data_IF_920827079928
#
_entry.id   IF_920827079928
#
_cell.length_a   1.000
_cell.length_b   1.000
_cell.length_c   1.000
_cell.angle_alpha   90.00
_cell.angle_beta   90.00
_cell.angle_gamma   90.00
#
_symmetry.space_group_name_H-M   'P 1'
#
loop_
_entity.id
_entity.type
_entity.pdbx_description
1 polymer ?
#
# COMPACT_ATOMS: atom_id res chain seq x y z
N UNK A 1 42.46 -8.10 -7.95
CA UNK A 1 41.71 -6.50 -7.79
C UNK A 1 40.19 -6.85 -8.30
N UNK A 2 39.89 -7.28 -9.18
CA UNK A 2 38.56 -7.73 -10.10
C UNK A 2 38.11 -8.43 -9.35
N UNK A 3 38.38 -9.57 -8.45
CA UNK A 3 37.60 -10.08 -7.77
C UNK A 3 36.69 -9.36 -6.29
N UNK A 4 37.82 -8.83 -5.69
CA UNK A 4 37.42 -7.44 -4.86
C UNK A 4 36.14 -6.45 -4.92
N UNK A 5 36.48 -6.12 -6.61
CA UNK A 5 35.65 -5.01 -7.31
C UNK A 5 34.08 -5.43 -7.32
N UNK A 6 33.85 -7.33 -7.56
CA UNK A 6 32.54 -7.89 -7.27
C UNK A 6 32.09 -7.91 -5.90
N UNK A 7 32.76 -8.66 -4.98
CA UNK A 7 32.47 -8.65 -3.62
C UNK A 7 31.63 -6.78 -3.02
N UNK A 8 32.68 -6.42 -3.41
CA UNK A 8 32.24 -4.68 -2.91
C UNK A 8 31.49 -4.29 -3.74
N UNK A 9 30.28 -4.80 -5.03
CA UNK A 9 29.52 -3.99 -5.78
C UNK A 9 28.58 -4.95 -5.33
N UNK A 10 28.31 -6.16 -4.65
CA UNK A 10 27.56 -7.59 -4.10
C UNK A 10 26.86 -6.44 -2.37
N UNK A 11 28.06 -6.19 -1.75
CA UNK A 11 27.50 -5.34 -0.49
C UNK A 11 26.70 -3.86 -0.71
N UNK A 12 27.18 -3.30 -2.10
CA UNK A 12 26.25 -2.06 -1.91
C UNK A 12 25.24 -2.07 -2.47
N UNK A 13 24.63 -3.41 -2.72
CA UNK A 13 23.30 -3.68 -3.45
C UNK A 13 22.11 -3.92 -2.14
N UNK A 14 22.61 -4.07 -1.15
CA UNK A 14 21.63 -4.09 0.08
C UNK A 14 21.27 -3.18 0.80
N UNK A 15 21.60 -1.90 0.70
CA UNK A 15 21.13 -0.74 1.43
C UNK A 15 19.96 0.07 0.43
N UNK A 16 19.46 -0.52 -0.56
CA UNK A 16 18.04 -0.34 -1.31
C UNK A 16 16.94 -1.14 -0.75
N UNK A 17 16.74 -1.69 0.32
CA UNK A 17 16.06 -2.12 0.68
C UNK A 17 15.31 -1.43 2.32
N UNK A 18 14.76 -0.21 1.44
CA UNK A 18 14.19 0.26 2.42
C UNK A 18 12.50 0.86 1.92
N UNK A 19 11.90 -0.34 2.35
CA UNK A 19 10.37 -0.05 2.14
C UNK A 19 9.61 1.01 3.36
N UNK A 20 9.43 2.07 2.90
CA UNK A 20 9.49 3.29 3.63
C UNK A 20 7.91 3.04 3.73
N UNK A 21 7.81 2.21 5.44
CA UNK A 21 6.51 2.47 6.30
C UNK A 21 6.15 3.93 6.59
N UNK A 22 5.53 4.53 5.64
CA UNK A 22 4.85 6.29 5.92
C UNK A 22 3.25 5.98 6.09
N UNK A 23 3.40 6.83 7.58
CA UNK A 23 2.07 6.88 8.15
C UNK A 23 1.71 7.85 7.55
N UNK A 24 0.07 7.48 6.86
CA UNK A 24 -0.92 8.53 6.49
C UNK A 24 -1.47 8.92 7.03
N UNK A 25 -2.34 9.97 6.76
CA UNK A 25 -3.50 10.82 7.04
C UNK A 25 -4.57 10.74 6.22
N UNK A 26 -6.11 9.90 6.22
CA UNK A 26 -6.58 9.96 4.98
C UNK A 26 -7.94 9.71 5.80
N UNK A 27 -8.73 10.71 5.25
CA UNK A 27 -10.90 11.08 5.35
C UNK A 27 -11.27 10.97 4.49
N UNK A 28 -12.25 10.08 4.31
CA UNK A 28 -13.55 10.17 3.07
C UNK A 28 -14.96 9.88 4.25
N UNK A 29 -15.61 10.51 3.20
CA UNK A 29 -17.18 10.08 3.52
C UNK A 29 -18.37 9.27 2.51
N UNK A 30 -18.85 8.54 2.66
CA UNK A 30 -19.87 7.74 1.42
C UNK A 30 -18.23 7.07 0.66
N UNK A 31 -17.95 7.17 0.14
CA UNK A 31 -17.33 6.81 -0.73
C UNK A 31 -17.12 5.38 -0.89
N UNK A 32 -17.10 4.69 -2.25
CA UNK A 32 -16.95 3.22 -2.18
C UNK A 32 -15.43 2.64 -2.11
N UNK A 33 -15.02 1.62 -1.96
CA UNK A 33 -13.82 1.08 -1.24
C UNK A 33 -12.62 1.26 -2.78
N UNK A 34 -13.64 1.34 -4.11
CA UNK A 34 -12.52 1.72 -5.39
C UNK A 34 -12.22 3.18 -5.35
N UNK A 35 -13.16 4.13 -4.86
CA UNK A 35 -12.85 5.33 -4.52
C UNK A 35 -11.85 5.44 -3.68
N UNK A 36 -12.12 4.78 -2.26
CA UNK A 36 -10.88 5.07 -1.43
C UNK A 36 -9.73 4.88 -1.38
N UNK A 37 -9.64 3.25 -2.39
CA UNK A 37 -8.36 3.15 -2.90
C UNK A 37 -7.58 3.64 -4.30
N UNK A 38 -8.22 4.15 -4.95
CA UNK A 38 -7.69 5.39 -5.99
C UNK A 38 -7.12 6.83 -5.17
N UNK A 39 -7.61 6.86 -3.99
CA UNK A 39 -7.67 8.34 -3.28
C UNK A 39 -5.68 7.95 -2.60
N UNK A 40 -6.00 6.27 -2.13
CA UNK A 40 -4.37 6.01 -1.24
C UNK A 40 -3.53 6.15 -2.72
N UNK A 41 -3.72 5.58 -4.32
CA UNK A 41 -2.43 5.55 -5.23
C UNK A 41 -2.23 7.37 -4.92
N UNK A 42 -3.43 8.00 -5.09
CA UNK A 42 -2.94 9.79 -5.52
C UNK A 42 -1.94 9.97 -4.53
N UNK A 43 -1.84 9.48 -3.16
CA UNK A 43 -1.44 9.92 -1.69
C UNK A 43 -0.22 9.31 -1.58
N UNK A 44 0.23 7.87 -2.07
CA UNK A 44 0.75 7.40 -2.10
C UNK A 44 2.10 7.12 -3.43
N UNK A 45 1.42 7.50 -4.38
CA UNK A 45 2.19 6.92 -5.52
C UNK A 45 2.26 5.38 -5.93
N UNK A 46 1.30 4.38 -5.25
CA UNK A 46 1.12 3.12 -5.09
C UNK A 46 0.09 2.76 -6.20
N UNK A 47 0.35 1.54 -6.89
CA UNK A 47 -0.49 1.00 -7.70
C UNK A 47 -1.25 -0.07 -7.43
N UNK A 48 -2.73 -0.06 -7.01
CA UNK A 48 -3.52 -1.20 -6.48
C UNK A 48 -4.22 -2.35 -8.27
N UNK A 49 -3.67 -3.39 -7.59
CA UNK A 49 -4.44 -4.51 -8.78
C UNK A 49 -5.64 -5.71 -7.90
N UNK A 50 -6.70 -5.33 -9.03
CA UNK A 50 -7.74 -6.01 -8.23
C UNK A 50 -8.67 -6.70 -9.43
N UNK A 51 -9.15 -7.43 -9.09
CA UNK A 51 -10.37 -8.12 -9.99
C UNK A 51 -11.63 -6.82 -9.43
N UNK A 52 -12.35 -5.98 -10.53
CA UNK A 52 -13.64 -5.21 -9.81
C UNK A 52 -14.59 -5.98 -9.20
N UNK A 53 -14.90 -7.14 -9.64
CA UNK A 53 -16.10 -7.87 -8.65
C UNK A 53 -15.59 -8.20 -7.37
N UNK A 54 -14.59 -7.99 -7.08
CA UNK A 54 -14.01 -8.11 -5.46
C UNK A 54 -14.43 -6.65 -4.90
N UNK A 55 -14.65 -5.76 -4.98
CA UNK A 55 -14.82 -4.27 -4.60
C UNK A 55 -16.24 -4.51 -4.65
N UNK A 56 -16.84 -4.38 -3.18
CA UNK A 56 -18.36 -4.41 -2.74
C UNK A 56 -19.07 -2.79 -3.46
N UNK A 57 -19.66 -2.48 -3.61
CA UNK A 57 -20.58 -0.98 -3.87
C UNK A 57 -20.86 -0.11 -2.95
N UNK A 58 -20.81 -0.89 -1.83
CA UNK A 58 -21.17 -0.40 0.04
C UNK A 58 -20.13 0.99 -0.64
N UNK A 59 -20.70 2.14 0.60
CA UNK A 59 -20.37 3.20 0.96
C UNK A 59 -19.49 2.82 2.20
N UNK A 60 -18.48 3.40 2.42
CA UNK A 60 -17.54 3.83 3.54
C UNK A 60 -17.54 5.18 4.23
N UNK A 61 -17.26 5.35 5.20
CA UNK A 61 -16.82 6.49 5.86
C UNK A 61 -16.10 6.15 7.03
N UNK A 62 -14.92 6.86 6.92
CA UNK A 62 -13.76 6.51 7.85
C UNK A 62 -12.74 7.55 7.88
N UNK A 63 -11.98 7.72 9.19
CA UNK A 63 -11.00 8.66 9.07
C UNK A 63 -9.70 7.72 9.91
N UNK A 64 -8.68 8.16 9.46
CA UNK A 64 -7.38 7.97 9.55
C UNK A 64 -6.22 8.81 9.73
N UNK A 65 -5.80 8.98 10.88
CA UNK A 65 -4.76 9.93 11.29
C UNK A 65 -3.14 8.99 11.80
N UNK A 66 -2.38 9.81 10.75
CA UNK A 66 -1.12 9.39 11.24
C UNK A 66 -0.76 7.59 11.68
N UNK A 67 -1.63 7.09 10.52
CA UNK A 67 -2.11 5.62 10.66
C UNK A 67 -0.84 4.65 9.66
N UNK A 68 -0.51 3.83 9.72
CA UNK A 68 0.32 2.96 8.58
C UNK A 68 -0.62 2.23 7.68
N UNK A 69 -0.27 2.59 6.41
CA UNK A 69 -0.90 1.93 5.33
C UNK A 69 -1.32 0.53 5.24
N UNK A 70 -0.83 -0.33 5.72
CA UNK A 70 -0.94 -1.61 5.99
C UNK A 70 -2.18 -1.49 6.88
N UNK A 71 -2.22 -1.12 7.67
CA UNK A 71 -3.24 -1.28 9.16
C UNK A 71 -4.23 -0.27 8.55
N UNK A 72 -4.74 0.60 7.32
CA UNK A 72 -5.46 1.25 6.53
C UNK A 72 -5.87 0.04 5.70
N UNK A 73 -4.93 -0.84 5.00
CA UNK A 73 -5.33 -2.00 4.04
C UNK A 73 -6.72 -2.74 5.05
N UNK A 74 -5.30 -3.26 6.07
CA UNK A 74 -5.74 -4.39 6.93
C UNK A 74 -7.52 -4.44 7.33
N UNK A 75 -7.28 -2.93 7.95
CA UNK A 75 -9.03 -2.59 8.21
C UNK A 75 -9.73 -2.24 7.40
N UNK A 76 -9.75 -1.68 6.04
CA UNK A 76 -10.75 -1.55 4.49
C UNK A 76 -11.13 -2.76 4.47
N UNK A 77 -10.29 -4.21 4.76
CA UNK A 77 -10.46 -5.08 3.54
C UNK A 77 -10.95 -6.34 5.11
N UNK A 78 -10.41 -6.29 6.47
CA UNK A 78 -11.09 -7.32 7.52
C UNK A 78 -12.39 -7.44 7.10
N UNK A 79 -12.55 -8.95 7.42
CA UNK A 79 -13.86 -9.68 6.98
C UNK A 79 -13.95 -9.60 4.75
N UNK A 80 -12.94 -9.43 4.79
CA UNK A 80 -13.35 -10.14 3.26
C UNK A 80 -12.39 -11.11 2.85
N UNK A 81 -13.07 -11.87 2.39
CA UNK A 81 -12.27 -13.15 1.78
C UNK A 81 -11.28 -13.24 0.82
N UNK A 82 -10.91 -11.81 0.14
CA UNK A 82 -9.42 -11.65 -0.99
C UNK A 82 -8.67 -10.27 -0.09
N UNK A 83 -7.81 -11.31 0.45
CA UNK A 83 -6.28 -10.76 0.54
C UNK A 83 -5.62 -9.69 -1.07
N UNK A 84 -5.48 -8.59 -0.81
CA UNK A 84 -4.98 -7.60 -1.91
C UNK A 84 -3.52 -7.96 -2.02
N UNK A 85 -3.16 -8.18 -3.57
CA UNK A 85 -1.43 -8.59 -3.62
C UNK A 85 -1.10 -6.94 -3.93
N UNK A 86 -0.48 -5.94 -3.24
CA UNK A 86 0.37 -4.51 -3.78
C UNK A 86 2.04 -5.05 -3.91
N UNK A 87 2.14 -4.09 -5.15
CA UNK A 87 3.53 -4.13 -5.54
C UNK A 87 4.32 -2.87 -5.60
#
# INVERSE_FOLDING_TARGET
MKKLIIYSLFLLSSHMLCAQSENITLSFEELSLKEVLLSIEVKTELSFYYIDKWLDSKKISKNYEEVSLEFILNDLFTGSLHKLYYF
#
